data_IF_438518959139
#
_entry.id   IF_438518959139
#
_cell.length_a   1.000
_cell.length_b   1.000
_cell.length_c   1.000
_cell.angle_alpha   90.00
_cell.angle_beta   90.00
_cell.angle_gamma   90.00
#
_symmetry.space_group_name_H-M   'P 1'
#
loop_
_entity.id
_entity.type
_entity.pdbx_description
1 polymer ?
#
# COMPACT_ATOMS: atom_id res chain seq x y z
N UNK A 1 7.37 37.06 -10.55
CA UNK A 1 7.41 35.81 -10.77
C UNK A 1 7.76 34.66 -9.71
N UNK A 2 7.62 33.48 -8.68
CA UNK A 2 8.06 32.78 -7.85
C UNK A 2 9.32 32.18 -8.09
N UNK A 3 9.70 32.22 -7.30
CA UNK A 3 11.40 31.66 -7.15
C UNK A 3 11.07 30.05 -6.59
N UNK A 4 12.10 29.35 -6.92
CA UNK A 4 11.72 27.60 -6.76
C UNK A 4 13.11 27.34 -7.03
N UNK A 5 13.20 26.33 -5.67
CA UNK A 5 14.20 25.73 -5.19
C UNK A 5 14.46 24.47 -6.46
N UNK A 6 15.58 24.51 -6.71
CA UNK A 6 15.34 23.06 -8.22
C UNK A 6 16.96 22.27 -8.26
N UNK A 7 17.24 21.18 -8.40
CA UNK A 7 18.60 20.87 -8.78
C UNK A 7 18.84 20.80 -9.85
N UNK A 8 20.08 20.81 -10.24
CA UNK A 8 21.28 21.13 -11.45
C UNK A 8 22.28 20.06 -11.42
N UNK A 9 22.17 19.29 -12.42
CA UNK A 9 23.33 18.67 -13.19
C UNK A 9 24.30 19.11 -13.78
N UNK A 10 25.85 19.61 -13.41
CA UNK A 10 26.93 19.47 -14.51
C UNK A 10 27.20 19.09 -15.40
N UNK A 11 27.12 19.12 -16.87
CA UNK A 11 27.38 18.38 -17.99
C UNK A 11 29.14 18.34 -17.91
N UNK A 12 29.93 19.03 -17.16
CA UNK A 12 31.20 19.25 -17.43
C UNK A 12 31.71 17.90 -16.42
N UNK A 13 31.04 18.46 -15.00
CA UNK A 13 31.85 17.63 -14.00
C UNK A 13 30.83 16.24 -12.91
N UNK A 14 29.66 16.26 -13.62
CA UNK A 14 28.20 15.64 -12.90
C UNK A 14 28.38 16.11 -11.74
N UNK A 15 28.44 17.03 -11.34
CA UNK A 15 28.15 17.35 -9.79
C UNK A 15 26.62 18.00 -9.45
N UNK A 16 25.82 17.55 -8.66
CA UNK A 16 24.46 17.81 -8.67
C UNK A 16 24.66 18.64 -7.27
N UNK A 17 23.65 19.94 -8.03
CA UNK A 17 23.42 21.00 -6.42
C UNK A 17 21.84 21.45 -6.21
N UNK A 18 22.10 21.96 -5.48
CA UNK A 18 20.29 22.70 -5.33
C UNK A 18 20.95 24.44 -5.43
N UNK A 19 19.50 24.97 -6.08
CA UNK A 19 19.77 26.06 -6.29
C UNK A 19 18.28 27.24 -6.26
N UNK A 20 18.18 28.16 -5.68
CA UNK A 20 17.04 28.73 -5.54
C UNK A 20 17.11 29.97 -6.78
N UNK A 21 15.79 29.44 -7.78
CA UNK A 21 15.71 29.84 -9.34
C UNK A 21 14.56 30.60 -9.54
N UNK A 22 14.55 31.36 -10.44
CA UNK A 22 12.76 31.69 -11.04
C UNK A 22 13.08 30.38 -12.05
N UNK A 23 11.23 30.11 -12.65
CA UNK A 23 11.02 29.04 -12.79
C UNK A 23 11.07 28.60 -14.24
N UNK A 24 11.87 29.52 -15.15
CA UNK A 24 12.01 29.82 -16.28
C UNK A 24 13.66 29.40 -16.55
N UNK A 25 14.62 29.79 -15.61
CA UNK A 25 15.70 29.11 -15.60
C UNK A 25 15.76 28.00 -15.55
N UNK A 26 16.58 27.54 -16.86
CA UNK A 26 16.73 25.65 -17.26
C UNK A 26 18.58 25.29 -17.13
N UNK A 27 19.63 26.05 -17.04
CA UNK A 27 20.87 26.32 -16.76
C UNK A 27 21.08 27.25 -15.89
N UNK A 28 22.47 26.74 -15.57
CA UNK A 28 23.14 27.93 -14.61
C UNK A 28 24.51 27.20 -14.22
N UNK A 29 25.61 27.60 -13.70
CA UNK A 29 26.70 27.80 -13.22
C UNK A 29 26.96 26.70 -12.19
N UNK A 30 28.03 25.48 -12.65
CA UNK A 30 28.06 24.75 -11.85
C UNK A 30 29.52 25.22 -10.63
N UNK A 31 28.88 25.20 -9.51
CA UNK A 31 29.71 26.06 -7.95
C UNK A 31 31.37 25.01 -8.45
N UNK A 32 31.31 24.22 -8.56
CA UNK A 32 32.84 23.11 -9.05
C UNK A 32 33.66 23.73 -10.30
N UNK A 33 32.94 23.84 -11.49
CA UNK A 33 33.31 24.01 -12.93
C UNK A 33 33.61 25.05 -12.62
N UNK A 34 33.14 26.12 -12.02
CA UNK A 34 32.77 28.09 -12.49
C UNK A 34 34.41 28.37 -12.29
N UNK A 35 34.73 28.71 -13.16
CA UNK A 35 36.17 29.69 -13.65
C UNK A 35 35.51 30.89 -14.14
N UNK A 36 34.37 31.34 -13.68
CA UNK A 36 33.52 32.68 -14.39
C UNK A 36 33.56 33.68 -15.55
N UNK A 37 34.14 32.47 -16.49
CA UNK A 37 34.02 32.75 -17.75
C UNK A 37 32.67 31.95 -18.92
N UNK A 38 32.07 31.15 -18.23
CA UNK A 38 31.11 30.23 -19.03
C UNK A 38 29.94 29.77 -18.06
N UNK A 39 28.61 30.89 -18.53
CA UNK A 39 27.55 30.65 -17.01
C UNK A 39 26.57 29.55 -17.67
N UNK A 40 26.47 28.35 -18.35
CA UNK A 40 25.50 27.69 -18.73
C UNK A 40 25.94 26.15 -18.66
N UNK A 41 26.78 25.59 -18.05
CA UNK A 41 27.30 23.96 -18.09
C UNK A 41 26.00 23.42 -17.49
N UNK A 42 25.41 23.93 -16.10
CA UNK A 42 24.82 23.07 -15.18
C UNK A 42 22.43 22.92 -15.68
N UNK A 43 22.74 22.03 -16.37
CA UNK A 43 21.30 21.50 -16.82
C UNK A 43 20.51 21.68 -15.65
N UNK A 44 19.42 22.09 -15.50
CA UNK A 44 18.19 21.82 -14.55
C UNK A 44 18.03 20.25 -14.64
N UNK A 45 17.78 19.62 -13.91
CA UNK A 45 17.55 18.48 -14.00
C UNK A 45 15.94 18.45 -13.25
N UNK A 46 14.83 18.46 -13.40
CA UNK A 46 13.80 17.17 -12.78
C UNK A 46 14.31 16.28 -12.40
N UNK A 47 14.12 15.98 -10.73
CA UNK A 47 14.32 15.45 -9.80
C UNK A 47 13.15 15.10 -9.72
N UNK A 48 12.33 14.23 -10.14
CA UNK A 48 11.30 13.79 -9.21
C UNK A 48 11.73 13.55 -8.42
N UNK A 49 11.23 14.31 -6.60
CA UNK A 49 11.56 13.29 -5.78
C UNK A 49 11.15 12.36 -5.41
N UNK A 50 11.83 11.56 -4.93
CA UNK A 50 12.08 10.08 -5.15
C UNK A 50 11.43 9.40 -3.99
N UNK A 51 10.25 9.80 -4.21
CA UNK A 51 8.51 9.70 -3.44
C UNK A 51 8.34 8.10 -4.83
N UNK A 52 9.66 7.01 -4.05
CA UNK A 52 8.91 5.51 -4.88
C UNK A 52 7.58 5.45 -3.85
N UNK A 53 6.75 5.39 -5.10
CA UNK A 53 5.11 5.28 -4.59
C UNK A 53 4.58 3.91 -3.51
N UNK A 54 5.51 3.12 -4.05
CA UNK A 54 5.16 1.93 -2.76
C UNK A 54 5.08 2.00 -1.37
N UNK A 55 5.22 3.08 -1.42
CA UNK A 55 4.63 3.52 0.32
C UNK A 55 3.92 4.23 0.08
N UNK A 56 2.84 4.70 -0.82
CA UNK A 56 1.33 4.60 -0.65
C UNK A 56 0.88 3.63 -0.82
N UNK A 57 0.73 2.06 -1.05
CA UNK A 57 0.48 0.95 -0.78
C UNK A 57 0.74 0.10 0.21
N UNK A 58 -0.14 -0.30 0.95
CA UNK A 58 0.11 -0.39 2.21
C UNK A 58 0.10 -1.92 1.63
N UNK A 59 0.62 -3.18 2.81
CA UNK A 59 0.91 -4.14 2.97
C UNK A 59 -0.48 -4.62 2.07
N UNK A 60 -1.66 -4.59 2.81
CA UNK A 60 -2.97 -4.92 2.98
C UNK A 60 -3.61 -4.94 1.50
N UNK A 61 -3.83 -3.33 0.87
CA UNK A 61 -4.19 -3.15 -0.39
C UNK A 61 -4.06 -4.87 -1.16
N UNK A 62 -2.63 -5.86 -0.95
CA UNK A 62 -2.52 -6.69 -1.59
C UNK A 62 -3.73 -7.66 -1.29
N UNK A 63 -4.32 -8.04 -0.41
CA UNK A 63 -4.79 -8.59 0.31
C UNK A 63 -6.16 -8.28 -0.55
N UNK A 64 -6.80 -7.23 -0.61
CA UNK A 64 -8.00 -7.12 -0.73
C UNK A 64 -8.34 -7.23 -2.50
N UNK A 65 -7.19 -7.57 -3.11
CA UNK A 65 -7.32 -8.61 -4.34
C UNK A 65 -8.00 -9.46 -4.74
N UNK A 66 -7.69 -10.20 -3.20
CA UNK A 66 -7.68 -11.68 -3.01
C UNK A 66 -9.57 -11.45 -2.91
N UNK A 67 -10.05 -10.43 -2.45
CA UNK A 67 -11.43 -10.08 -1.67
C UNK A 67 -12.30 -10.01 -3.21
N UNK A 68 -11.51 -8.42 -3.91
CA UNK A 68 -12.34 -7.96 -4.52
C UNK A 68 -13.00 -8.59 -5.57
N UNK A 69 -14.41 -8.45 -6.19
CA UNK A 69 -14.81 -9.60 -7.50
C UNK A 69 -14.48 -9.05 -8.87
N UNK A 70 -13.81 -9.66 -9.05
CA UNK A 70 -12.78 -10.51 -10.36
C UNK A 70 -13.71 -9.86 -11.63
N UNK A 71 -15.01 -9.98 -11.75
CA UNK A 71 -16.02 -9.95 -12.82
C UNK A 71 -17.06 -8.63 -12.23
N UNK A 72 -16.90 -7.96 -11.44
CA UNK A 72 -17.52 -6.27 -10.90
C UNK A 72 -17.08 -5.55 -11.56
N UNK A 73 -17.76 -4.03 -11.42
CA UNK A 73 -17.88 -3.41 -12.12
C UNK A 73 -16.45 -2.59 -13.27
N UNK A 74 -16.42 -1.70 -13.69
CA UNK A 74 -15.36 -0.98 -14.45
C UNK A 74 -14.15 -0.26 -13.24
N UNK A 75 -14.86 -0.08 -12.35
CA UNK A 75 -14.05 0.22 -10.78
C UNK A 75 -13.27 -0.59 -10.46
N UNK A 76 -13.53 -1.69 -9.78
CA UNK A 76 -12.76 -3.21 -9.70
C UNK A 76 -12.03 -3.40 -10.35
N UNK A 77 -12.60 -3.39 -11.90
CA UNK A 77 -11.06 -3.92 -12.81
C UNK A 77 -10.22 -2.85 -12.75
N UNK A 78 -10.54 -1.57 -13.24
CA UNK A 78 -9.51 -0.52 -12.78
C UNK A 78 -8.29 -0.77 -11.41
N UNK A 79 -9.12 -1.34 -10.14
CA UNK A 79 -8.61 -1.35 -8.77
C UNK A 79 -7.65 -2.51 -8.80
N UNK A 80 -8.22 -3.83 -9.65
CA UNK A 80 -7.55 -4.57 -9.76
C UNK A 80 -5.94 -5.17 -11.03
N UNK A 81 -6.00 -4.14 -12.19
CA UNK A 81 -5.24 -3.43 -12.70
C UNK A 81 -3.78 -2.87 -11.86
N UNK A 82 -4.25 -1.67 -11.49
CA UNK A 82 -3.53 -0.94 -11.02
C UNK A 82 -3.98 -0.39 -8.94
N UNK A 83 -3.48 -1.65 -8.45
CA UNK A 83 -3.91 -1.73 -7.17
C UNK A 83 -2.88 -0.39 -6.35
N UNK A 84 -3.74 0.85 -6.58
CA UNK A 84 -3.27 2.03 -5.35
C UNK A 84 -4.42 2.17 -4.10
N UNK A 85 -4.13 3.18 -3.42
CA UNK A 85 -4.73 3.57 -2.45
C UNK A 85 -6.04 4.31 -2.83
N UNK A 86 -5.36 5.20 -3.74
CA UNK A 86 -6.83 6.10 -4.41
C UNK A 86 -8.11 5.16 -5.38
N UNK A 87 -6.98 4.31 -6.01
CA UNK A 87 -8.20 3.47 -6.70
C UNK A 87 -9.06 2.33 -6.30
N UNK A 88 -8.48 2.39 -4.49
CA UNK A 88 -9.46 1.46 -3.53
C UNK A 88 -10.24 2.23 -2.97
N UNK A 89 -9.89 3.32 -2.78
CA UNK A 89 -10.83 4.26 -2.81
C UNK A 89 -11.93 4.80 -3.46
N UNK A 90 -11.59 4.83 -4.63
CA UNK A 90 -12.52 5.04 -5.64
C UNK A 90 -13.70 3.26 -5.84
N UNK A 91 -13.06 2.61 -5.56
CA UNK A 91 -13.76 1.18 -5.73
C UNK A 91 -14.94 1.28 -4.28
N UNK A 92 -14.41 1.32 -3.47
CA UNK A 92 -14.94 1.66 -2.06
C UNK A 92 -16.41 2.45 -2.00
N UNK A 93 -15.68 3.56 -2.68
CA UNK A 93 -16.97 4.96 -2.93
C UNK A 93 -18.10 3.84 -4.07
N UNK A 94 -17.43 3.89 -4.69
CA UNK A 94 -18.68 3.11 -6.16
C UNK A 94 -19.72 1.88 -5.44
N UNK A 95 -18.99 0.77 -4.72
CA UNK A 95 -19.59 -0.38 -3.93
C UNK A 95 -20.36 0.45 -3.02
N UNK A 96 -20.61 1.92 -2.42
CA UNK A 96 -20.92 2.10 -1.00
C UNK A 96 -20.24 1.25 0.10
N UNK A 97 -18.83 0.59 0.03
CA UNK A 97 -18.98 0.57 1.27
C UNK A 97 -17.31 0.97 2.39
N UNK A 98 -17.66 1.38 3.14
CA UNK A 98 -16.74 2.17 4.23
C UNK A 98 -16.34 0.87 5.17
N UNK A 99 -14.75 1.92 5.25
CA UNK A 99 -13.81 0.98 6.10
C UNK A 99 -14.44 0.91 7.07
N UNK A 100 -14.00 -0.40 7.54
CA UNK A 100 -14.26 -0.96 8.95
C UNK A 100 -13.58 -0.20 10.20
N UNK A 101 -13.82 0.70 11.18
CA UNK A 101 -12.85 1.31 12.14
C UNK A 101 -12.28 0.23 13.03
N UNK A 102 -11.79 0.07 13.88
CA UNK A 102 -10.63 -0.76 14.70
C UNK A 102 -11.44 -1.16 15.57
N UNK A 103 -11.78 -2.23 15.96
CA UNK A 103 -13.10 -2.73 16.42
C UNK A 103 -14.54 -3.22 16.02
N UNK A 104 -14.43 -3.06 14.23
CA UNK A 104 -15.51 -2.83 14.24
C UNK A 104 -15.95 -4.44 13.28
N UNK A 105 -14.70 -5.14 12.98
CA UNK A 105 -14.54 -6.20 12.42
C UNK A 105 -15.54 -7.76 12.91
N UNK A 106 -15.62 -8.76 12.24
CA UNK A 106 -16.12 -9.92 12.72
C UNK A 106 -15.50 -10.23 14.22
N UNK A 107 -16.31 -9.89 15.19
CA UNK A 107 -15.42 -10.44 16.49
C UNK A 107 -15.46 -11.99 16.24
N UNK A 108 -14.09 -12.09 16.70
CA UNK A 108 -13.50 -14.09 16.62
C UNK A 108 -14.55 -14.78 17.24
N UNK A 109 -15.00 -15.28 16.84
CA UNK A 109 -16.14 -15.84 17.82
C UNK A 109 -15.07 -16.54 19.66
N UNK A 110 -16.24 -16.52 20.22
CA UNK A 110 -15.81 -16.82 21.57
C UNK A 110 -14.42 -18.02 21.56
N UNK A 111 -13.63 -17.96 22.39
CA UNK A 111 -12.89 -19.37 22.88
C UNK A 111 -13.47 -20.59 23.08
N UNK A 112 -13.87 -21.09 21.70
CA UNK A 112 -14.67 -22.54 22.24
C UNK A 112 -13.98 -23.36 23.03
N UNK A 113 -14.69 -23.51 24.40
CA UNK A 113 -14.05 -24.46 25.08
C UNK A 113 -14.32 -25.98 25.07
N UNK A 114 -13.09 -26.51 24.65
CA UNK A 114 -12.25 -27.77 23.96
C UNK A 114 -12.61 -28.43 25.33
N UNK A 115 -12.47 -28.43 26.35
CA UNK A 115 -13.23 -29.33 27.54
C UNK A 115 -14.26 -29.91 27.72
N UNK A 116 -15.44 -29.46 27.78
CA UNK A 116 -16.43 -29.21 27.62
C UNK A 116 -17.27 -30.35 26.24
N UNK A 117 -16.79 -29.99 24.93
CA UNK A 117 -17.05 -30.26 23.89
C UNK A 117 -16.10 -31.77 23.68
N UNK A 118 -15.01 -32.22 24.92
CA UNK A 118 -14.25 -33.62 24.49
C UNK A 118 -15.52 -34.44 25.25
N UNK A 119 -15.66 -33.87 26.90
CA UNK A 119 -16.68 -34.75 27.59
C UNK A 119 -17.57 -35.20 26.58
N UNK A 120 -18.32 -34.09 26.29
CA UNK A 120 -19.64 -34.25 25.28
C UNK A 120 -19.20 -35.42 24.26
N UNK A 121 -18.52 -35.41 23.44
CA UNK A 121 -17.92 -36.39 22.27
C UNK A 121 -17.63 -37.94 23.06
N UNK A 122 -16.89 -37.86 24.12
CA UNK A 122 -16.84 -39.38 25.03
C UNK A 122 -17.58 -39.41 25.36
N UNK A 123 -18.80 -39.15 25.95
CA UNK A 123 -20.16 -39.43 26.56
C UNK A 123 -20.95 -40.05 25.76
N UNK A 124 -21.18 -39.30 24.06
CA UNK A 124 -22.01 -39.43 23.50
C UNK A 124 -21.46 -41.28 22.52
N UNK A 125 -19.80 -41.22 22.62
CA UNK A 125 -19.27 -42.40 22.67
C UNK A 125 -19.11 -43.09 23.00
N UNK A 126 -19.19 -43.38 24.89
CA UNK A 126 -19.75 -44.60 25.91
C UNK A 126 -21.23 -44.95 25.44
N UNK A 127 -21.80 -44.00 25.16
CA UNK A 127 -23.28 -44.44 25.11
C UNK A 127 -23.17 -45.92 23.17
N UNK A 128 -22.96 -45.23 22.88
CA UNK A 128 -22.86 -45.50 21.38
C UNK A 128 -22.33 -47.11 21.44
N UNK A 129 -21.45 -47.18 22.46
CA UNK A 129 -20.26 -48.51 22.61
C UNK A 129 -20.99 -49.29 23.84
N UNK A 130 -21.58 -49.14 24.59
CA UNK A 130 -22.47 -49.42 25.89
C UNK A 130 -22.63 -50.84 25.05
N UNK A 131 -22.12 -52.37 25.95
CA UNK A 131 -22.41 -53.23 25.97
C UNK A 131 -23.31 -53.54 26.69
N UNK A 132 -24.50 -53.88 26.69
CA UNK A 132 -25.39 -54.31 27.67
C UNK A 132 -25.47 -55.60 28.40
N UNK A 133 -25.19 -56.28 29.52
CA UNK A 133 -25.30 -57.80 29.54
C UNK A 133 -26.75 -58.38 29.93
N UNK A 134 -27.26 -58.48 29.25
CA UNK A 134 -28.35 -59.62 30.00
C UNK A 134 -28.34 -60.77 30.62
N UNK A 135 -28.47 -60.64 32.27
CA UNK A 135 -28.49 -61.77 33.07
C UNK A 135 -29.54 -62.57 32.73
N UNK A 136 -28.98 -63.87 32.71
CA UNK A 136 -29.76 -64.90 32.87
C UNK A 136 -30.30 -65.03 34.21
#
# INVERSE_FOLDING_TARGET
MPLILVDFECIRCGHIFEKIVKSHIKFTGCPKCWDGVFMDFAKRIITPSSTYLGNQDEDWIKSVREVVDKEGGRHAQEFLKNPTRDNYKRWMKSEGLRPLDKGEGPTKPAPVDMQQLTDKTFDLHRKRTRIEVKGD
#
